data_IF_111033044620
#
_entry.id   IF_111033044620
#
_cell.length_a   1.000
_cell.length_b   1.000
_cell.length_c   1.000
_cell.angle_alpha   90.00
_cell.angle_beta   90.00
_cell.angle_gamma   90.00
#
_symmetry.space_group_name_H-M   'P 1'
#
loop_
_entity.id
_entity.type
_entity.pdbx_description
1 polymer ?
#
# COMPACT_ATOMS: atom_id res chain seq x y z
N UNK A 1 18.59 -12.47 22.00
CA UNK A 1 18.48 -12.51 19.93
C UNK A 1 17.21 -11.94 19.22
N UNK A 2 17.13 -10.74 18.74
CA UNK A 2 16.12 -10.32 17.69
C UNK A 2 15.80 -10.94 16.61
N UNK A 3 15.59 -12.27 16.55
CA UNK A 3 15.75 -12.55 14.83
C UNK A 3 14.84 -11.58 13.72
N UNK A 4 16.05 -10.43 13.05
CA UNK A 4 16.31 -9.47 12.36
C UNK A 4 15.51 -9.88 11.27
N UNK A 5 15.07 -11.44 11.18
CA UNK A 5 14.15 -11.67 9.64
C UNK A 5 12.55 -11.83 9.77
N UNK A 6 12.06 -11.03 11.35
CA UNK A 6 10.98 -11.07 10.94
C UNK A 6 9.99 -9.39 11.81
N UNK A 7 9.27 -9.02 10.98
CA UNK A 7 8.53 -7.62 11.67
C UNK A 7 7.19 -8.61 12.35
N UNK A 8 6.42 -7.30 13.38
CA UNK A 8 5.16 -7.80 13.85
C UNK A 8 4.28 -6.82 13.29
N UNK A 9 3.45 -6.89 12.51
CA UNK A 9 2.37 -5.56 12.64
C UNK A 9 1.08 -5.54 12.94
N UNK A 10 0.64 -4.82 13.78
CA UNK A 10 -0.48 -4.61 14.27
C UNK A 10 -1.40 -3.41 14.37
N UNK A 11 -2.95 -3.77 14.29
CA UNK A 11 -4.03 -2.62 14.21
C UNK A 11 -5.15 -3.42 14.87
N UNK A 12 -5.54 -1.87 16.08
CA UNK A 12 -6.89 -2.07 16.13
C UNK A 12 -8.16 -2.80 15.63
N UNK A 13 -7.66 -2.83 14.33
CA UNK A 13 -8.90 -3.57 13.39
C UNK A 13 -8.84 -5.18 13.29
N UNK A 14 -7.17 -5.78 13.55
CA UNK A 14 -7.42 -6.85 12.86
C UNK A 14 -5.57 -7.71 14.62
N UNK A 15 -6.25 -8.85 14.39
CA UNK A 15 -5.20 -9.82 15.47
C UNK A 15 -3.82 -9.41 14.72
N UNK A 16 -2.94 -9.24 15.13
CA UNK A 16 -1.46 -8.89 14.67
C UNK A 16 -1.18 -9.71 13.68
N UNK A 17 -0.30 -9.71 12.47
CA UNK A 17 0.55 -10.92 11.66
C UNK A 17 2.22 -10.70 12.15
N UNK A 18 2.32 -11.98 12.07
CA UNK A 18 4.33 -11.77 11.73
C UNK A 18 4.53 -12.27 10.42
N UNK A 19 5.57 -11.00 9.79
CA UNK A 19 6.05 -11.28 8.37
C UNK A 19 7.58 -11.67 8.70
N UNK A 20 7.56 -12.52 7.70
CA UNK A 20 8.59 -13.00 7.33
C UNK A 20 9.16 -11.88 6.38
N UNK A 21 10.51 -10.71 6.85
CA UNK A 21 11.05 -10.35 6.30
C UNK A 21 11.61 -10.48 4.80
N UNK A 22 11.90 -11.52 4.80
CA UNK A 22 12.96 -11.75 3.60
C UNK A 22 11.97 -12.01 2.38
N UNK A 23 10.70 -12.56 2.67
CA UNK A 23 9.97 -12.68 1.43
C UNK A 23 8.88 -11.81 1.49
N UNK A 24 8.86 -11.27 2.61
CA UNK A 24 8.02 -9.80 3.19
C UNK A 24 6.26 -10.58 3.13
N UNK A 25 6.09 -11.59 3.35
CA UNK A 25 4.80 -12.77 3.82
C UNK A 25 4.75 -12.63 5.00
N UNK A 26 3.39 -13.30 5.09
CA UNK A 26 2.70 -13.94 6.45
C UNK A 26 3.47 -15.24 6.98
N UNK A 27 4.06 -15.52 8.17
CA UNK A 27 4.80 -16.71 8.37
C UNK A 27 3.89 -17.77 8.52
N UNK A 28 2.08 -17.33 8.29
CA UNK A 28 0.85 -18.62 8.58
C UNK A 28 0.63 -18.70 7.16
N UNK A 29 1.17 -18.11 6.06
CA UNK A 29 1.01 -18.16 4.68
C UNK A 29 0.03 -17.04 4.17
N UNK A 30 -0.04 -16.75 2.76
CA UNK A 30 -1.16 -15.87 2.59
C UNK A 30 -0.50 -14.84 2.07
N UNK A 31 -1.23 -13.30 1.82
CA UNK A 31 -0.80 -12.07 1.38
C UNK A 31 -1.31 -11.38 2.65
N UNK A 32 -0.07 -10.82 3.00
CA UNK A 32 -0.20 -9.53 4.58
C UNK A 32 -1.27 -8.55 3.84
N UNK A 33 -1.68 -8.51 5.43
CA UNK A 33 -2.47 -7.15 6.05
C UNK A 33 -2.31 -5.73 5.30
N UNK A 34 -1.04 -5.59 5.49
CA UNK A 34 -0.21 -4.38 4.83
C UNK A 34 0.15 -4.22 3.55
N UNK A 35 0.18 -5.32 2.73
CA UNK A 35 0.93 -5.41 1.66
C UNK A 35 -0.14 -4.33 0.30
N UNK A 36 0.52 -3.91 -0.43
CA UNK A 36 0.03 -2.89 -1.40
C UNK A 36 -1.32 -3.10 -1.93
N UNK A 37 -1.84 -4.44 -2.18
CA UNK A 37 -2.68 -5.48 -2.78
C UNK A 37 -4.12 -4.73 -1.78
N UNK A 38 -3.98 -5.52 -0.34
CA UNK A 38 -4.56 -5.61 0.36
C UNK A 38 -5.50 -3.82 0.85
N UNK A 39 -4.21 -3.23 0.75
CA UNK A 39 -4.69 -1.51 1.23
C UNK A 39 -5.22 -1.09 -0.33
N UNK A 40 -5.32 -1.13 -1.73
CA UNK A 40 -5.37 -1.15 -2.71
C UNK A 40 -7.21 -1.83 -2.74
N UNK A 41 -7.36 -3.02 -2.39
CA UNK A 41 -8.88 -3.68 -1.99
C UNK A 41 -9.76 -2.71 -1.23
N UNK A 42 -9.06 -2.51 0.34
CA UNK A 42 -9.96 -1.64 0.80
C UNK A 42 -9.91 0.15 0.55
N UNK A 43 -9.21 0.68 -0.31
CA UNK A 43 -9.15 1.80 -0.89
C UNK A 43 -10.47 2.34 -2.05
N UNK A 44 -10.40 0.85 -2.96
CA UNK A 44 -11.66 0.85 -3.61
C UNK A 44 -12.75 0.79 -2.80
N UNK A 45 -13.46 -0.30 -1.73
CA UNK A 45 -14.21 -0.49 -1.09
C UNK A 45 -14.54 1.08 -0.38
N UNK A 46 -13.88 1.74 0.29
CA UNK A 46 -14.16 2.94 0.67
C UNK A 46 -14.36 4.34 -0.44
N UNK A 47 -13.64 4.14 -1.48
CA UNK A 47 -14.43 5.22 -2.88
C UNK A 47 -15.83 4.70 -2.90
N UNK A 48 -15.70 3.18 -3.49
CA UNK A 48 -17.48 2.69 -3.77
C UNK A 48 -18.17 2.98 -2.77
N UNK A 49 -18.22 3.34 -1.63
CA UNK A 49 -18.76 3.45 -0.21
C UNK A 49 -19.18 5.01 -0.65
N UNK A 50 -18.57 5.82 -0.51
CA UNK A 50 -18.41 7.47 -1.05
C UNK A 50 -18.71 7.86 -2.06
N UNK A 51 -19.33 6.66 -3.03
CA UNK A 51 -19.40 7.29 -4.31
C UNK A 51 -18.33 8.00 -4.92
N UNK A 52 -17.25 8.20 -5.29
CA UNK A 52 -15.93 8.86 -5.48
C UNK A 52 -16.32 8.36 -6.62
N UNK A 53 -16.41 9.32 -8.07
CA UNK A 53 -16.40 8.74 -9.78
C UNK A 53 -14.85 8.72 -10.47
N UNK A 54 -14.08 9.25 -9.51
CA UNK A 54 -12.89 9.06 -10.36
C UNK A 54 -12.00 8.08 -9.95
N UNK A 55 -12.55 6.95 -9.33
CA UNK A 55 -11.49 5.89 -8.68
C UNK A 55 -12.59 4.55 -9.61
N UNK A 56 -14.01 4.47 -10.32
CA UNK A 56 -14.24 3.41 -10.71
C UNK A 56 -13.42 3.04 -12.16
N UNK A 57 -13.33 3.61 -12.71
CA UNK A 57 -12.83 3.59 -14.03
C UNK A 57 -11.33 2.71 -14.27
N UNK A 58 -10.38 3.21 -13.07
CA UNK A 58 -9.03 2.64 -13.00
C UNK A 58 -8.81 1.55 -12.24
N UNK A 59 -8.20 0.01 -12.46
CA UNK A 59 -8.02 -0.77 -11.37
C UNK A 59 -6.27 -0.71 -11.55
N UNK A 60 -6.12 -0.27 -11.94
CA UNK A 60 -4.17 -0.16 -11.94
C UNK A 60 -3.79 0.79 -10.34
N UNK A 61 -2.97 -0.14 -9.19
CA UNK A 61 -2.67 0.34 -8.42
C UNK A 61 -1.46 1.56 -9.01
N UNK A 62 -0.54 1.64 -9.30
CA UNK A 62 0.37 2.76 -10.31
C UNK A 62 -0.65 4.45 -10.69
N UNK A 63 -1.79 4.49 -11.44
CA UNK A 63 -1.86 4.80 -12.01
C UNK A 63 -2.98 6.13 -11.04
N UNK A 64 -4.19 4.74 -10.23
CA UNK A 64 -4.26 5.62 -8.95
C UNK A 64 -3.16 6.29 -8.20
N UNK A 65 -2.90 6.18 -7.97
CA UNK A 65 -1.55 6.59 -7.49
C UNK A 65 -1.13 8.27 -7.82
N UNK A 66 -1.04 7.94 -9.03
CA UNK A 66 -0.69 9.33 -10.27
C UNK A 66 -1.95 10.22 -10.21
N UNK A 67 -2.85 9.77 -9.58
CA UNK A 67 -3.62 10.34 -9.57
C UNK A 67 -4.22 11.72 -8.42
N UNK A 68 -3.51 11.55 -7.61
CA UNK A 68 -3.55 12.04 -6.38
C UNK A 68 -2.13 13.42 -6.48
N UNK A 69 -3.02 14.66 -7.42
CA UNK A 69 -1.83 15.62 -7.61
C UNK A 69 -0.68 16.57 -7.01
N UNK A 70 -1.76 16.62 -5.75
CA UNK A 70 -0.93 17.55 -4.45
C UNK A 70 0.24 16.66 -3.87
N UNK A 71 -0.35 15.36 -3.98
CA UNK A 71 0.62 14.59 -3.77
C UNK A 71 1.88 14.16 -4.33
N UNK A 72 1.86 14.02 -5.52
CA UNK A 72 3.49 13.68 -6.56
C UNK A 72 3.82 15.30 -6.30
N UNK A 73 2.90 16.11 -6.55
CA UNK A 73 3.65 17.80 -6.90
C UNK A 73 4.44 17.67 -5.28
N UNK A 74 4.20 17.17 -3.80
CA UNK A 74 5.01 17.53 -2.81
C UNK A 74 6.19 16.62 -2.95
N UNK A 75 5.68 15.09 -3.40
CA UNK A 75 6.99 13.98 -3.57
C UNK A 75 8.01 14.43 -4.38
N UNK A 76 7.97 15.57 -5.38
CA UNK A 76 8.98 15.93 -6.74
C UNK A 76 9.62 17.43 -5.94
N UNK A 77 8.66 18.08 -5.27
CA UNK A 77 9.60 19.45 -4.20
C UNK A 77 10.42 18.60 -3.78
N UNK A 78 9.64 17.33 -2.67
CA UNK A 78 10.81 16.95 -1.71
C UNK A 78 12.07 15.94 -2.43
N UNK A 79 12.16 15.77 -3.69
CA UNK A 79 13.16 15.37 -4.18
C UNK A 79 14.15 15.91 -4.76
N UNK A 80 13.21 17.03 -5.52
CA UNK A 80 14.23 18.39 -5.65
C UNK A 80 15.06 18.56 -4.88
N UNK A 81 14.75 18.98 -3.74
CA UNK A 81 14.90 19.55 -2.73
C UNK A 81 16.98 18.60 -2.16
N UNK A 82 16.40 17.79 -1.77
CA UNK A 82 17.34 16.48 -1.67
C UNK A 82 18.58 16.22 -2.44
N UNK A 83 17.72 16.77 -4.20
CA UNK A 83 19.06 17.01 -5.24
C UNK A 83 19.73 18.14 -5.18
N UNK A 84 19.43 18.94 -5.12
CA UNK A 84 19.92 20.59 -5.18
C UNK A 84 20.63 20.48 -3.63
N UNK A 85 20.28 20.23 -2.57
CA UNK A 85 21.28 20.10 -0.81
C UNK A 85 22.29 19.13 -1.68
N UNK A 86 22.65 17.97 -2.08
CA UNK A 86 23.36 17.39 -2.34
C UNK A 86 23.23 16.21 -1.71
N UNK A 87 22.20 15.94 -1.10
CA UNK A 87 21.82 14.85 -0.38
C UNK A 87 21.91 13.43 -0.97
N UNK A 88 22.32 13.27 -2.02
CA UNK A 88 22.06 12.46 -3.25
C UNK A 88 20.33 12.66 -4.09
N UNK A 89 19.81 10.97 -5.04
CA UNK A 89 18.80 10.91 -5.46
C UNK A 89 18.07 10.06 -4.60
N UNK A 90 16.66 10.18 -4.76
CA UNK A 90 15.53 9.42 -3.93
C UNK A 90 15.78 8.00 -5.49
N UNK A 91 15.92 6.66 -4.84
CA UNK A 91 15.46 5.87 -5.12
C UNK A 91 14.16 5.17 -5.64
N UNK A 92 13.43 5.26 -7.05
CA UNK A 92 12.39 5.09 -6.60
C UNK A 92 12.13 3.57 -7.44
N UNK A 93 11.07 2.73 -6.90
CA UNK A 93 11.02 1.34 -7.10
C UNK A 93 10.54 1.44 -8.52
N UNK A 94 10.53 -0.07 -9.21
CA UNK A 94 10.82 -0.01 -10.84
C UNK A 94 9.25 0.07 -10.77
N UNK A 95 8.70 0.83 -12.07
CA UNK A 95 7.21 0.79 -12.44
C UNK A 95 6.68 0.01 -12.55
N UNK A 96 7.03 -0.97 -13.02
CA UNK A 96 6.07 -2.74 -13.20
C UNK A 96 5.63 -3.58 -12.22
N UNK A 97 6.43 -3.10 -10.87
CA UNK A 97 6.37 -3.84 -9.67
C UNK A 97 4.76 -2.90 -9.28
N UNK A 98 4.31 -1.93 -9.83
CA UNK A 98 2.96 -0.92 -9.39
C UNK A 98 2.22 -1.44 -10.50
N UNK A 99 2.80 -1.84 -11.28
CA UNK A 99 1.46 -1.68 -12.70
C UNK A 99 -0.12 -2.98 -12.55
N UNK A 100 0.23 -3.59 -10.95
CA UNK A 100 -0.66 -4.78 -10.84
C UNK A 100 -2.43 -3.94 -10.62
N UNK A 101 -2.95 -4.69 -10.77
CA UNK A 101 -4.53 -4.67 -10.80
C UNK A 101 -5.08 -5.77 -9.97
N UNK A 102 -6.42 -4.57 -8.87
CA UNK A 102 -6.96 -5.06 -8.51
C UNK A 102 -7.95 -6.58 -9.06
N UNK A 103 -7.83 -7.27 -8.45
CA UNK A 103 -8.82 -8.85 -8.82
C UNK A 103 -9.29 -9.14 -7.91
N UNK A 104 -11.03 -9.24 -7.97
CA UNK A 104 -12.07 -8.62 -7.22
C UNK A 104 -12.68 -10.50 -6.29
N UNK A 105 -11.28 -10.83 -6.16
CA UNK A 105 -11.54 -12.13 -5.07
C UNK A 105 -10.76 -12.38 -3.87
N UNK A 106 -10.03 -11.00 -3.53
CA UNK A 106 -9.93 -10.67 -2.20
C UNK A 106 -10.83 -9.85 -1.66
N UNK A 107 -11.59 -10.05 -0.41
CA UNK A 107 -12.44 -9.58 0.40
C UNK A 107 -11.45 -8.81 1.03
N UNK A 108 -12.41 -7.26 1.55
CA UNK A 108 -11.86 -6.49 2.30
C UNK A 108 -11.69 -7.56 3.30
N UNK A 109 -10.72 -6.77 4.54
CA UNK A 109 -10.75 -7.46 5.59
C UNK A 109 -11.84 -7.20 6.68
N UNK A 110 -12.19 -8.03 7.03
CA UNK A 110 -13.45 -8.54 7.88
C UNK A 110 -13.21 -7.56 9.51
N UNK A 111 -13.84 -6.63 9.76
CA UNK A 111 -13.79 -5.96 10.62
C UNK A 111 -14.35 -6.26 11.81
N UNK A 112 -13.98 -7.00 13.60
CA UNK A 112 -14.76 -6.97 13.95
C UNK A 112 -15.27 -5.96 14.58
N UNK A 113 -16.40 -4.40 13.80
CA UNK A 113 -16.67 -3.81 14.25
C UNK A 113 -17.51 -3.92 15.54
N UNK A 114 -16.99 -4.20 17.21
CA UNK A 114 -17.37 -3.92 17.94
C UNK A 114 -18.25 -2.66 17.89
N UNK A 115 -19.84 -2.54 18.05
CA UNK A 115 -20.29 -1.03 18.18
C UNK A 115 -20.60 -0.76 19.54
#
# INVERSE_FOLDING_TARGET
>A
DFDADYSYVWSTSFQGEVIDARCGRPVTGGTSLISKVVFLSEYRYVCQRLKIPSITSDTSYYNLKQTVKDYQQKKRAMTNYLEQKKFGYWSFEKKHLEQFRWQSTIPPIQRNITM
#
